data_IF_265028417756
#
_entry.id   IF_265028417756
#
_cell.length_a   1.000
_cell.length_b   1.000
_cell.length_c   1.000
_cell.angle_alpha   90.00
_cell.angle_beta   90.00
_cell.angle_gamma   90.00
#
_symmetry.space_group_name_H-M   'P 1'
#
loop_
_entity.id
_entity.type
_entity.pdbx_description
1 polymer ?
#
# COMPACT_ATOMS: atom_id res chain seq x y z
N UNK A 1 35.50 -21.38 -24.09
CA UNK A 1 35.07 -20.15 -23.93
C UNK A 1 34.10 -20.51 -23.14
N UNK A 2 34.11 -20.71 -22.09
CA UNK A 2 33.30 -20.90 -20.98
C UNK A 2 32.61 -19.37 -19.63
N UNK A 3 32.12 -18.49 -20.22
CA UNK A 3 31.70 -17.27 -19.26
C UNK A 3 30.84 -17.60 -18.51
N UNK A 4 31.23 -18.14 -16.88
CA UNK A 4 30.42 -17.53 -15.92
C UNK A 4 29.51 -16.40 -15.83
N UNK A 5 28.35 -16.12 -16.11
CA UNK A 5 27.93 -14.95 -15.90
C UNK A 5 27.48 -14.72 -14.29
N UNK A 6 28.25 -14.14 -13.13
CA UNK A 6 28.09 -14.18 -11.53
C UNK A 6 26.92 -13.04 -11.65
N UNK A 7 25.81 -13.78 -11.12
CA UNK A 7 24.48 -12.56 -10.81
C UNK A 7 24.93 -12.58 -9.37
N UNK A 8 25.23 -11.15 -9.18
CA UNK A 8 25.54 -10.46 -7.66
C UNK A 8 24.35 -10.26 -7.31
N UNK A 9 23.83 -10.90 -5.96
CA UNK A 9 23.28 -10.14 -5.04
C UNK A 9 23.79 -9.59 -4.21
N UNK A 10 23.50 -8.14 -4.66
CA UNK A 10 23.67 -7.07 -3.56
C UNK A 10 22.38 -6.78 -2.82
N UNK A 11 22.91 -7.80 -1.00
CA UNK A 11 22.22 -7.72 -0.48
C UNK A 11 22.19 -6.46 -0.05
N UNK A 12 21.80 -5.40 0.50
CA UNK A 12 21.50 -4.20 0.62
C UNK A 12 21.74 -4.31 2.40
N UNK A 13 22.27 -3.87 2.97
CA UNK A 13 22.26 -4.37 4.52
C UNK A 13 21.44 -3.17 5.10
N UNK A 14 20.29 -3.35 5.74
CA UNK A 14 19.64 -2.64 6.63
C UNK A 14 19.90 -3.10 8.34
N UNK A 15 20.66 -2.20 8.93
CA UNK A 15 20.87 -2.50 9.76
C UNK A 15 19.51 -1.75 10.45
N UNK A 16 18.54 -2.52 10.98
CA UNK A 16 16.91 -1.63 11.31
C UNK A 16 17.21 -2.45 13.04
N UNK A 17 17.42 -1.45 14.22
CA UNK A 17 17.05 -1.93 15.41
C UNK A 17 15.66 -2.28 15.25
N UNK A 18 15.43 -3.25 16.40
CA UNK A 18 14.07 -3.96 16.90
C UNK A 18 13.24 -3.38 17.40
N UNK A 19 12.93 -2.28 16.09
CA UNK A 19 11.01 -1.81 16.82
C UNK A 19 9.98 -3.07 16.29
N UNK A 20 9.54 -3.39 17.08
CA UNK A 20 8.12 -4.31 17.03
C UNK A 20 7.02 -3.46 16.21
N UNK A 21 6.63 -3.96 14.92
CA UNK A 21 5.58 -3.27 14.26
C UNK A 21 4.75 -2.53 14.96
N UNK A 22 4.25 -1.52 14.88
CA UNK A 22 3.13 -0.66 15.06
C UNK A 22 2.27 -0.59 14.55
N UNK A 23 0.86 -1.55 14.53
CA UNK A 23 -0.60 -1.55 13.66
C UNK A 23 -1.08 -0.13 13.00
N UNK A 24 -1.51 0.00 12.22
CA UNK A 24 -2.36 0.92 11.81
C UNK A 24 -3.29 1.18 12.83
N UNK A 25 -3.79 0.35 13.58
CA UNK A 25 -4.86 0.11 14.68
C UNK A 25 -3.90 1.10 16.12
N UNK A 26 -2.53 1.22 15.89
CA UNK A 26 -1.94 1.97 16.99
C UNK A 26 -1.69 3.53 16.68
N UNK A 27 -1.90 3.89 15.64
CA UNK A 27 -2.18 5.36 15.40
C UNK A 27 -3.51 6.35 16.00
N UNK A 28 -3.84 7.63 16.38
CA UNK A 28 -4.82 8.21 16.71
C UNK A 28 -5.17 8.56 15.38
N UNK A 29 -6.57 8.13 14.76
CA UNK A 29 -7.38 8.16 14.21
C UNK A 29 -7.40 9.75 13.34
N UNK A 30 -8.08 10.65 14.30
CA UNK A 30 -7.72 12.02 13.96
C UNK A 30 -6.20 12.80 13.64
N UNK A 31 -5.31 12.09 13.92
CA UNK A 31 -3.77 12.98 14.04
C UNK A 31 -3.46 11.99 12.77
N UNK A 32 -3.52 10.94 12.45
CA UNK A 32 -3.27 10.44 11.03
C UNK A 32 -4.45 11.01 9.78
N UNK A 33 -5.64 11.57 9.86
CA UNK A 33 -6.35 12.07 9.22
C UNK A 33 -5.66 13.69 8.95
N UNK A 34 -5.33 14.27 9.54
CA UNK A 34 -5.00 15.81 10.09
C UNK A 34 -3.48 15.82 9.29
N UNK A 35 -2.87 14.94 9.75
CA UNK A 35 -1.64 14.63 8.75
C UNK A 35 -2.03 14.10 7.25
N UNK A 36 -3.08 13.55 6.89
CA UNK A 36 -3.28 13.69 5.43
C UNK A 36 -3.68 15.55 4.70
N UNK A 37 -4.56 15.57 5.37
CA UNK A 37 -4.57 17.04 4.81
C UNK A 37 -3.93 17.92 4.97
N UNK A 38 -2.61 17.84 5.78
CA UNK A 38 -1.36 18.65 5.88
C UNK A 38 -0.36 18.26 4.96
N UNK A 39 -0.63 16.94 4.47
CA UNK A 39 0.14 16.25 3.50
C UNK A 39 -0.19 17.10 2.07
N UNK A 40 -1.36 16.66 1.81
CA UNK A 40 -1.72 16.71 0.34
C UNK A 40 -2.75 17.94 -0.28
N UNK A 41 -3.05 18.66 1.22
CA UNK A 41 -4.33 19.48 0.15
C UNK A 41 -3.65 20.95 0.43
N UNK A 42 -2.96 20.96 -0.94
CA UNK A 42 -2.49 22.03 -1.58
C UNK A 42 -3.05 23.22 -1.30
N UNK A 43 -4.28 23.55 -1.70
CA UNK A 43 -5.61 24.41 -1.53
C UNK A 43 -5.92 25.24 -0.25
N UNK A 44 -5.54 24.56 0.67
CA UNK A 44 -5.80 24.77 2.26
C UNK A 44 -7.68 25.02 2.30
N UNK A 45 -8.57 24.02 1.51
CA UNK A 45 -9.88 24.40 1.79
C UNK A 45 -10.43 23.65 2.75
N UNK A 46 -9.43 22.41 3.25
CA UNK A 46 -9.87 21.24 4.79
C UNK A 46 -10.17 20.04 3.94
N UNK A 47 -10.39 19.75 2.29
CA UNK A 47 -10.67 18.55 1.68
C UNK A 47 -9.43 18.46 0.77
N UNK A 48 -9.64 16.90 0.54
CA UNK A 48 -8.41 16.78 -0.80
C UNK A 48 -9.27 16.50 -1.87
N UNK A 49 -9.69 17.34 -2.92
CA UNK A 49 -10.40 17.25 -3.95
C UNK A 49 -9.56 16.06 -5.15
N UNK A 50 -10.06 16.08 -6.38
CA UNK A 50 -9.44 15.13 -7.48
C UNK A 50 -8.01 15.39 -7.92
N UNK A 51 -7.49 16.48 -7.75
CA UNK A 51 -6.47 16.88 -8.37
C UNK A 51 -4.82 16.47 -7.25
N UNK A 52 -5.60 16.88 -5.71
CA UNK A 52 -4.94 16.29 -5.22
C UNK A 52 -4.76 15.01 -4.29
N UNK A 53 -5.93 14.03 -4.46
CA UNK A 53 -5.89 12.76 -4.21
C UNK A 53 -5.16 11.94 -5.71
N UNK A 54 -4.15 12.73 -6.66
CA UNK A 54 -3.12 12.36 -7.21
C UNK A 54 -2.38 12.13 -6.48
N UNK A 55 -1.77 12.75 -5.52
CA UNK A 55 -0.35 12.78 -4.68
C UNK A 55 -0.69 11.63 -3.89
N UNK A 56 -1.75 11.26 -3.73
CA UNK A 56 -2.48 9.60 -3.12
C UNK A 56 -2.72 8.86 -3.23
N UNK A 57 -2.64 8.06 -3.83
CA UNK A 57 -3.22 6.65 -5.16
C UNK A 57 -4.43 6.19 -4.39
N UNK A 58 -3.85 6.08 -3.19
CA UNK A 58 -4.30 5.17 -2.25
C UNK A 58 -5.34 5.49 -1.89
N UNK A 59 -5.68 6.87 -1.57
CA UNK A 59 -7.03 7.64 -0.97
C UNK A 59 -7.84 8.04 -2.46
N UNK A 60 -7.12 8.39 -3.31
CA UNK A 60 -8.25 8.21 -4.59
C UNK A 60 -8.86 6.78 -5.42
N UNK A 61 -8.37 5.38 -4.93
CA UNK A 61 -8.81 4.41 -5.21
C UNK A 61 -10.07 4.12 -3.44
N UNK A 62 -9.78 4.55 -2.71
CA UNK A 62 -10.88 4.61 -1.79
C UNK A 62 -11.90 5.42 -1.64
N UNK A 63 -11.48 6.42 -2.90
CA UNK A 63 -12.71 7.87 -2.89
C UNK A 63 -13.94 7.41 -2.35
N UNK A 64 -14.33 6.64 -3.26
CA UNK A 64 -15.85 6.03 -3.65
C UNK A 64 -16.56 5.00 -2.34
N UNK A 65 -15.60 4.77 -1.57
CA UNK A 65 -16.01 4.23 -0.20
C UNK A 65 -16.27 5.37 0.51
N UNK A 66 -15.65 5.93 1.15
CA UNK A 66 -15.07 6.88 2.16
C UNK A 66 -15.84 8.25 1.92
N UNK A 67 -15.95 8.89 0.91
CA UNK A 67 -16.94 10.14 0.31
C UNK A 67 -18.39 9.75 0.72
N UNK A 68 -18.47 10.28 2.13
CA UNK A 68 -20.09 9.92 2.46
C UNK A 68 -20.64 10.86 2.02
N UNK A 69 -20.36 12.59 1.91
CA UNK A 69 -21.23 12.95 1.31
C UNK A 69 -21.32 13.24 -0.15
N UNK A 70 -20.47 12.42 -0.57
CA UNK A 70 -20.71 12.40 -2.09
C UNK A 70 -20.32 13.69 -3.00
N UNK A 71 -19.16 14.37 -2.88
CA UNK A 71 -19.11 15.66 -3.26
C UNK A 71 -17.37 15.65 -4.01
N UNK A 72 -16.91 14.26 -3.90
CA UNK A 72 -16.02 14.01 -4.75
C UNK A 72 -14.73 14.65 -4.15
N UNK A 73 -14.54 14.66 -2.98
CA UNK A 73 -13.72 15.59 -2.35
C UNK A 73 -13.44 14.23 -1.13
N UNK A 74 -12.49 14.37 -0.41
CA UNK A 74 -12.22 13.98 1.17
C UNK A 74 -12.05 14.72 1.98
N UNK A 75 -13.28 15.35 2.72
CA UNK A 75 -12.91 15.64 3.92
C UNK A 75 -12.17 15.43 5.45
N UNK A 76 -11.36 16.14 6.20
CA UNK A 76 -10.78 15.68 7.07
C UNK A 76 -11.36 14.45 8.08
N UNK A 77 -12.86 15.06 8.13
CA UNK A 77 -13.53 13.87 9.22
C UNK A 77 -14.32 12.87 8.26
N UNK A 78 -13.79 12.59 7.39
CA UNK A 78 -13.86 11.13 6.01
C UNK A 78 -12.96 10.54 6.04
N UNK A 79 -11.90 11.00 5.90
CA UNK A 79 -10.54 9.99 6.55
C UNK A 79 -10.31 9.85 7.88
N UNK A 80 -10.75 10.61 8.84
CA UNK A 80 -10.70 10.17 10.22
C UNK A 80 -11.78 8.80 10.32
N UNK A 81 -12.99 9.17 10.01
CA UNK A 81 -13.82 7.98 10.50
C UNK A 81 -14.05 7.22 9.63
N UNK A 82 -13.11 6.71 8.38
CA UNK A 82 -12.49 5.50 7.86
C UNK A 82 -11.51 5.17 8.83
N UNK A 83 -10.70 5.90 9.07
CA UNK A 83 -9.29 5.25 9.93
C UNK A 83 -9.49 4.62 11.65
N UNK A 84 -11.08 5.06 12.15
CA UNK A 84 -11.49 4.91 13.12
C UNK A 84 -11.82 3.88 12.84
N UNK A 85 -12.34 3.18 11.88
CA UNK A 85 -13.01 2.00 11.79
C UNK A 85 -12.13 1.00 11.86
N UNK A 86 -10.70 1.23 11.69
CA UNK A 86 -9.32 -0.07 11.32
C UNK A 86 -9.26 -0.47 12.69
N UNK A 87 -10.01 -0.18 14.26
CA UNK A 87 -9.90 -0.45 15.41
C UNK A 87 -10.74 -1.64 15.31
N UNK A 88 -11.88 -1.80 14.81
CA UNK A 88 -12.56 -3.18 14.32
C UNK A 88 -12.78 -4.04 13.77
N UNK A 89 -11.29 -3.90 12.95
CA UNK A 89 -11.35 -5.03 11.56
C UNK A 89 -10.03 -5.88 12.33
N UNK A 90 -9.01 -6.77 11.34
CA UNK A 90 -8.40 -7.41 11.48
C UNK A 90 -7.10 -6.57 11.65
N UNK A 91 -6.06 -6.84 12.28
CA UNK A 91 -4.37 -6.38 12.21
C UNK A 91 -4.04 -6.87 10.69
N UNK A 92 -4.24 -7.96 10.39
CA UNK A 92 -3.12 -8.34 9.45
C UNK A 92 -4.54 -8.92 8.64
N UNK A 93 -3.89 -9.31 6.94
CA UNK A 93 -4.50 -9.45 5.95
C UNK A 93 -3.87 -9.92 5.13
N UNK A 94 -4.03 -11.51 4.69
CA UNK A 94 -3.25 -12.34 3.74
C UNK A 94 -2.81 -11.92 2.54
N UNK A 95 -1.59 -11.66 2.45
CA UNK A 95 -1.07 -10.78 1.57
C UNK A 95 -0.61 -11.47 0.30
N UNK A 96 -1.49 -12.10 -0.47
CA UNK A 96 -1.34 -13.22 -1.43
C UNK A 96 -1.58 -12.10 -2.77
N UNK A 97 -0.91 -11.68 -3.27
CA UNK A 97 -0.87 -10.49 -4.64
C UNK A 97 -0.57 -11.50 -5.78
N UNK A 98 -1.73 -10.94 -6.89
CA UNK A 98 -1.39 -11.42 -7.68
C UNK A 98 -0.94 -10.47 -9.11
N UNK A 99 -0.57 -10.45 -10.06
CA UNK A 99 0.30 -9.54 -11.04
C UNK A 99 -0.32 -9.66 -12.04
N UNK A 100 -1.34 -9.09 -13.34
CA UNK A 100 -1.71 -9.79 -13.91
C UNK A 100 -1.71 -8.76 -15.09
N UNK A 101 -1.42 -8.87 -17.01
CA UNK A 101 -1.75 -7.89 -17.58
C UNK A 101 -2.17 -8.68 -18.78
N UNK A 102 -3.62 -7.89 -19.19
CA UNK A 102 -4.34 -8.49 -19.99
C UNK A 102 -5.26 -9.69 -19.55
N UNK A 103 -5.40 -10.14 -17.84
CA UNK A 103 -5.39 -10.98 -17.59
C UNK A 103 -4.33 -12.41 -17.45
N UNK A 104 -3.53 -12.34 -17.99
CA UNK A 104 -2.21 -12.77 -18.14
C UNK A 104 -1.32 -12.88 -17.01
N UNK A 105 -0.92 -13.93 -16.42
CA UNK A 105 -0.01 -13.92 -15.21
C UNK A 105 1.31 -13.18 -15.74
N UNK A 106 2.09 -11.94 -15.00
CA UNK A 106 3.20 -11.67 -14.91
C UNK A 106 4.37 -12.06 -14.08
N UNK A 107 5.28 -12.66 -14.55
CA UNK A 107 6.29 -13.34 -14.40
C UNK A 107 7.61 -12.14 -13.82
N UNK A 108 8.17 -12.62 -12.29
CA UNK A 108 9.62 -11.87 -12.14
C UNK A 108 9.12 -9.90 -11.76
N UNK A 109 7.61 -9.53 -11.84
CA UNK A 109 7.13 -8.49 -11.26
C UNK A 109 8.00 -8.25 -9.66
N UNK A 110 8.44 -7.07 -9.45
CA UNK A 110 8.70 -6.90 -8.20
C UNK A 110 7.81 -6.20 -7.77
N UNK A 111 7.25 -6.12 -6.71
CA UNK A 111 6.34 -5.30 -5.85
C UNK A 111 5.96 -5.50 -4.40
N UNK A 112 6.24 -3.73 -4.55
CA UNK A 112 6.67 -2.96 -3.17
C UNK A 112 5.49 -2.47 -2.45
N UNK A 113 4.82 -2.55 -1.91
CA UNK A 113 3.99 -1.97 -0.87
C UNK A 113 4.45 -0.69 0.27
N UNK A 114 4.38 0.52 -0.02
CA UNK A 114 4.83 1.58 0.51
C UNK A 114 3.67 1.75 1.49
N UNK A 115 3.89 1.78 3.38
CA UNK A 115 2.66 2.72 3.92
C UNK A 115 2.82 4.10 3.16
N UNK A 116 1.57 4.70 3.29
CA UNK A 116 1.35 5.85 3.21
C UNK A 116 1.92 7.20 4.08
N UNK A 117 2.27 8.39 4.13
CA UNK A 117 3.18 9.30 4.96
C UNK A 117 2.27 9.10 6.00
N UNK A 118 0.87 9.81 5.93
CA UNK A 118 -0.14 9.83 7.09
C UNK A 118 -0.23 8.61 7.69
N UNK A 119 0.04 7.54 7.53
CA UNK A 119 0.10 5.95 8.28
C UNK A 119 1.10 6.26 9.57
N UNK A 120 2.13 7.32 9.29
CA UNK A 120 3.43 6.97 10.11
C UNK A 120 4.10 5.74 10.12
N UNK A 121 5.19 5.94 10.98
CA UNK A 121 6.50 5.75 10.69
C UNK A 121 6.33 3.68 11.46
N UNK A 122 4.68 3.55 11.70
CA UNK A 122 4.87 2.02 12.54
C UNK A 122 4.59 1.09 11.42
N UNK A 123 4.02 1.36 10.37
CA UNK A 123 4.16 -0.14 9.20
C UNK A 123 5.37 -0.14 8.62
N UNK A 124 5.50 -1.53 8.46
CA UNK A 124 6.60 -1.72 7.20
C UNK A 124 6.02 -1.96 6.31
N UNK A 125 7.50 -1.56 5.39
CA UNK A 125 7.39 -2.03 3.54
C UNK A 125 7.07 -3.16 3.30
N UNK A 126 6.66 -3.66 2.57
CA UNK A 126 6.01 -5.01 2.04
C UNK A 126 6.61 -5.23 0.88
N UNK A 127 7.37 -6.19 0.68
CA UNK A 127 8.34 -6.66 -0.76
C UNK A 127 7.74 -8.35 -0.98
N UNK A 128 7.59 -8.65 -2.14
CA UNK A 128 7.68 -9.69 -3.36
C UNK A 128 8.26 -9.61 -4.26
N UNK A 129 8.16 -10.56 -5.21
CA UNK A 129 8.38 -10.74 -6.70
C UNK A 129 7.64 -12.19 -7.57
N UNK A 130 6.86 -12.22 -8.09
CA UNK A 130 6.33 -13.23 -8.71
C UNK A 130 6.88 -13.75 -9.39
N UNK A 131 5.95 -15.07 -8.83
CA UNK A 131 6.17 -16.09 -9.99
C UNK A 131 5.76 -16.41 -11.00
N UNK A 132 5.77 -18.06 -11.81
CA UNK A 132 5.36 -18.13 -12.90
C UNK A 132 4.04 -17.75 -12.92
N UNK A 133 3.50 -18.16 -11.92
CA UNK A 133 1.81 -18.23 -12.16
C UNK A 133 1.40 -16.70 -11.54
N UNK A 134 2.53 -15.82 -11.27
CA UNK A 134 1.80 -14.28 -11.60
C UNK A 134 2.02 -13.98 -9.80
N UNK A 135 2.05 -14.71 -9.32
CA UNK A 135 1.76 -14.62 -7.86
C UNK A 135 2.64 -14.25 -6.85
N UNK A 136 2.56 -13.54 -5.41
CA UNK A 136 3.82 -13.92 -5.09
C UNK A 136 3.05 -13.43 -3.14
N UNK A 137 3.50 -13.64 -1.95
CA UNK A 137 3.76 -13.29 -0.86
C UNK A 137 4.31 -12.15 -0.34
N UNK A 138 3.76 -11.35 0.35
CA UNK A 138 4.19 -9.72 0.88
C UNK A 138 5.04 -10.44 1.84
N UNK A 139 6.02 -9.99 1.83
CA UNK A 139 6.67 -10.15 2.73
C UNK A 139 8.02 -8.70 3.32
N UNK A 140 8.40 -9.55 4.73
CA UNK A 140 9.38 -8.50 5.79
C UNK A 140 10.12 -9.14 6.79
N UNK A 141 10.86 -7.95 6.98
CA UNK A 141 11.80 -8.20 8.05
C UNK A 141 11.39 -7.81 8.82
N UNK A 142 11.39 -8.30 10.44
CA UNK A 142 11.16 -9.29 10.68
C UNK A 142 9.82 -10.31 9.67
N UNK A 143 9.17 -11.34 9.41
CA UNK A 143 8.14 -11.38 8.96
C UNK A 143 7.00 -11.35 10.11
N UNK A 144 5.90 -10.89 9.22
CA UNK A 144 4.85 -10.32 9.79
C UNK A 144 3.24 -11.26 9.34
N UNK A 145 2.02 -11.73 9.91
CA UNK A 145 1.35 -12.84 10.02
C UNK A 145 0.97 -12.02 8.32
N UNK A 146 1.31 -11.45 7.96
CA UNK A 146 0.44 -10.63 7.03
C UNK A 146 0.22 -9.15 6.52
N UNK A 147 -0.03 -8.44 5.30
CA UNK A 147 0.30 -7.20 5.04
C UNK A 147 -1.07 -6.75 6.00
N UNK A 148 -0.44 -5.61 7.14
CA UNK A 148 -1.09 -4.75 8.43
C UNK A 148 -2.39 -3.90 7.05
N UNK A 149 -3.25 -3.70 7.94
CA UNK A 149 -4.23 -2.54 7.07
C UNK A 149 -4.11 -0.96 6.97
N UNK A 150 -4.29 -0.94 6.18
CA UNK A 150 -4.14 0.71 5.93
C UNK A 150 -3.65 0.87 4.10
N UNK A 151 -3.35 2.37 3.94
CA UNK A 151 -3.38 2.87 2.59
C UNK A 151 -1.88 2.48 2.08
N UNK A 152 -1.73 1.79 0.66
CA UNK A 152 -0.22 1.82 0.42
C UNK A 152 -0.27 2.36 -0.52
N UNK A 153 1.10 3.17 -1.45
CA UNK A 153 1.46 3.01 -2.62
C UNK A 153 1.88 1.89 -2.96
N UNK A 154 1.55 1.17 -4.08
CA UNK A 154 1.98 -0.17 -4.49
C UNK A 154 3.29 0.31 -5.44
N UNK A 155 4.18 -0.25 -5.87
CA UNK A 155 4.88 0.48 -7.14
C UNK A 155 5.20 -1.46 -7.64
N UNK A 156 4.72 -1.51 -8.99
CA UNK A 156 5.04 -2.52 -9.55
C UNK A 156 6.34 -2.45 -10.74
N UNK A 157 7.44 -3.51 -10.87
CA UNK A 157 8.42 -3.15 -12.07
C UNK A 157 8.41 -4.62 -12.56
N UNK A 158 8.38 -4.84 -13.91
CA UNK A 158 8.17 -6.08 -14.73
C UNK A 158 9.79 -5.76 -14.71
N UNK A 159 9.95 -7.20 -15.65
CA UNK A 159 11.04 -7.62 -15.92
C UNK A 159 11.60 -7.19 -17.11
N UNK A 160 10.51 -6.35 -17.88
CA UNK A 160 11.20 -5.84 -19.13
C UNK A 160 10.94 -4.27 -18.55
N UNK A 161 11.28 -3.70 -17.67
CA UNK A 161 11.53 -2.91 -17.17
C UNK A 161 10.51 -1.66 -17.09
N UNK A 162 9.31 -1.85 -17.18
CA UNK A 162 8.08 -0.73 -16.58
C UNK A 162 7.76 -0.76 -15.37
N UNK A 163 7.80 -0.03 -15.04
CA UNK A 163 7.17 0.42 -13.51
C UNK A 163 5.86 1.48 -13.19
N UNK A 164 4.78 0.81 -12.81
CA UNK A 164 3.85 0.94 -12.31
C UNK A 164 3.87 1.55 -11.00
N UNK A 165 2.69 2.45 -10.78
CA UNK A 165 2.15 3.17 -9.58
C UNK A 165 0.52 2.73 -9.31
N UNK A 166 0.45 2.25 -8.18
CA UNK A 166 -0.95 2.12 -7.93
C UNK A 166 -1.67 2.44 -6.33
N UNK A 167 -2.77 3.07 -5.86
CA UNK A 167 -2.99 3.09 -4.53
C UNK A 167 -3.90 1.53 -3.98
N UNK A 168 -3.32 1.62 -3.30
CA UNK A 168 -4.56 -0.02 -2.66
C UNK A 168 -4.80 0.33 -1.08
N UNK A 169 -6.03 0.18 -0.70
CA UNK A 169 -6.28 -0.44 0.69
C UNK A 169 -6.38 -1.45 1.09
N UNK A 170 -5.59 -1.55 2.23
CA UNK A 170 -5.78 -3.02 3.07
C UNK A 170 -6.46 -2.90 3.71
N UNK A 171 -7.49 -3.47 3.36
CA UNK A 171 -8.80 -4.22 5.14
C UNK A 171 -9.61 -5.00 4.93
N UNK A 172 -10.37 -5.66 5.85
CA UNK A 172 -10.94 -7.00 5.51
C UNK A 172 -12.29 -6.68 4.37
N UNK A 173 -12.93 -5.44 4.67
CA UNK A 173 -14.07 -4.53 3.82
C UNK A 173 -13.64 -3.84 2.76
N UNK A 174 -12.38 -3.74 2.01
CA UNK A 174 -11.58 -3.50 1.01
C UNK A 174 -11.79 -4.71 0.13
N UNK A 175 -12.48 -4.16 -1.13
CA UNK A 175 -12.28 -4.91 -2.52
C UNK A 175 -11.46 -6.30 -2.82
N UNK A 176 -10.46 -5.90 -1.91
CA UNK A 176 -9.05 -6.33 -1.74
C UNK A 176 -8.78 -7.51 -0.92
N UNK A 177 -9.61 -7.78 0.07
CA UNK A 177 -9.20 -8.42 1.12
C UNK A 177 -8.87 -9.70 1.25
N UNK A 178 -9.09 -10.35 0.24
CA UNK A 178 -8.55 -12.11 0.22
C UNK A 178 -6.99 -12.42 -1.18
N UNK A 179 -7.16 -11.78 -1.75
CA UNK A 179 -6.54 -11.63 -3.11
C UNK A 179 -5.86 -10.21 -3.77
N UNK A 180 -5.18 -9.80 -3.34
CA UNK A 180 -4.90 -8.39 -4.19
C UNK A 180 -4.47 -8.55 -5.59
N UNK A 181 -5.59 -8.27 -6.64
CA UNK A 181 -5.33 -8.31 -7.90
C UNK A 181 -5.01 -6.94 -8.41
N UNK A 182 -3.64 -7.11 -9.23
CA UNK A 182 -2.82 -5.40 -9.56
C UNK A 182 -2.99 -5.85 -10.65
N UNK A 183 -3.74 -5.12 -11.75
CA UNK A 183 -3.79 -5.36 -13.36
C UNK A 183 -3.11 -4.33 -13.75
N UNK A 184 -2.39 -4.53 -14.63
CA UNK A 184 -1.12 -3.59 -15.39
C UNK A 184 -1.14 -3.41 -16.68
#
# INVERSE_FOLDING_TARGET
MSLLVAAGIAAVVCAGCGKGYRSAQASNPADAAAAAIDQYDSNNDGALDANELEASLALADALSRIDSNSDGKLAVDEIEARLRQYASLSEFIAGEVSVTRNGQPVEAAEVTFTPEPFMGDGLPVYQGTTGNAGTTSMLTDPPTPGVAVGFYRVTIKTSDGEEIQRGVEIADDSPTSTRIGLEI
#
